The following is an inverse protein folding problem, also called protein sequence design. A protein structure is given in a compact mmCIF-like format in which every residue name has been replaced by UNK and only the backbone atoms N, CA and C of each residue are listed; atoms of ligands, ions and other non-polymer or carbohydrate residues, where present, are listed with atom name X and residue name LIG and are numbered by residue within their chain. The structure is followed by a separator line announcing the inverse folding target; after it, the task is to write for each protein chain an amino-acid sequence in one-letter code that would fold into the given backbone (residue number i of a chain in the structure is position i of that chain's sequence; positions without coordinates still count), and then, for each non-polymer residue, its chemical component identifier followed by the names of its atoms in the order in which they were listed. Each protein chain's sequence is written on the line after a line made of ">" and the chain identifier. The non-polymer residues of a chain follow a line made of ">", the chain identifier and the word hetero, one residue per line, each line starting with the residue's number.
data_IF_437420064213
#
_entry.id   IF_437420064213
#
_cell.length_a   1.000
_cell.length_b   1.000
_cell.length_c   1.000
_cell.angle_alpha   90.00
_cell.angle_beta   90.00
_cell.angle_gamma   90.00
#
_symmetry.space_group_name_H-M   'P 1'
#
loop_
_entity.id
_entity.type
_entity.pdbx_description
1 polymer ?
#
# COMPACT_ATOMS: atom_id res chain seq x y z
N UNK A 1 -10.57 12.28 0.46
CA UNK A 1 -10.63 13.21 0.86
C UNK A 1 -9.06 13.98 1.26
N UNK A 2 -9.53 15.25 0.23
CA UNK A 2 -7.81 16.13 0.52
C UNK A 2 -8.21 17.26 1.45
N UNK A 3 -7.81 17.10 2.10
CA UNK A 3 -7.75 18.47 3.03
C UNK A 3 -6.51 18.75 3.54
N UNK A 4 -6.22 20.31 2.87
CA UNK A 4 -5.14 20.93 3.29
C UNK A 4 -3.52 20.34 2.47
N UNK A 5 -3.91 19.28 1.50
CA UNK A 5 -2.07 19.08 0.92
C UNK A 5 -1.71 17.88 1.53
N UNK A 6 -2.45 17.10 2.68
CA UNK A 6 -1.91 15.61 3.06
C UNK A 6 -2.78 14.94 2.65
N UNK A 7 -1.96 13.87 2.19
CA UNK A 7 -2.24 12.64 1.82
C UNK A 7 -2.67 11.91 3.48
N UNK A 8 -3.95 11.48 3.44
CA UNK A 8 -4.78 11.00 4.75
C UNK A 8 -5.03 9.86 4.28
N UNK A 9 -4.52 8.27 5.14
CA UNK A 9 -4.80 7.22 4.82
C UNK A 9 -5.99 6.96 5.19
N UNK A 10 -7.28 6.08 4.97
CA UNK A 10 -8.77 5.69 5.44
C UNK A 10 -8.81 4.48 5.23
N UNK A 11 -8.94 3.64 6.60
CA UNK A 11 -9.08 2.37 6.67
C UNK A 11 -10.67 2.24 5.72
N UNK A 12 -10.67 1.17 5.10
CA UNK A 12 -12.05 1.21 4.59
C UNK A 12 -12.53 -0.62 5.28
N UNK A 13 -13.52 -1.07 5.66
CA UNK A 13 -14.09 -1.74 5.82
C UNK A 13 -13.76 -3.56 4.98
N UNK A 14 -14.12 -2.98 3.66
CA UNK A 14 -13.71 -4.42 2.36
C UNK A 14 -13.84 -3.30 1.57
N UNK A 15 -13.17 -4.22 -0.02
CA UNK A 15 -12.85 -3.65 -0.82
C UNK A 15 -14.22 -4.50 -2.21
N UNK A 16 -14.68 -3.51 -2.39
CA UNK A 16 -15.69 -3.86 -3.61
C UNK A 16 -15.23 -4.45 -4.74
N UNK A 17 -15.18 -5.63 -5.65
CA UNK A 17 -14.40 -6.26 -6.43
C UNK A 17 -16.24 -6.49 -7.89
N UNK A 18 -16.30 -5.04 -8.45
CA UNK A 18 -16.98 -5.25 -9.49
C UNK A 18 -16.80 -6.58 -10.96
N UNK A 19 -17.98 -7.28 -10.87
CA UNK A 19 -17.81 -8.15 -12.54
C UNK A 19 -17.63 -7.83 -13.52
N UNK A 20 -16.01 -8.55 -13.59
CA UNK A 20 -15.34 -8.17 -15.14
C UNK A 20 -14.32 -6.70 -15.20
N UNK A 21 -14.33 -6.76 -13.96
CA UNK A 21 -13.34 -5.47 -13.71
C UNK A 21 -12.19 -5.52 -12.51
N UNK A 22 -11.26 -4.98 -13.17
CA UNK A 22 -9.48 -5.50 -12.16
C UNK A 22 -9.76 -4.24 -10.74
N UNK A 23 -9.73 -4.52 -9.64
CA UNK A 23 -9.22 -3.55 -8.72
C UNK A 23 -7.88 -3.67 -8.29
N UNK A 24 -6.62 -2.38 -8.55
CA UNK A 24 -5.49 -2.09 -8.21
C UNK A 24 -5.54 -1.89 -7.06
N UNK A 25 -4.21 -3.16 -6.30
CA UNK A 25 -3.81 -2.15 -5.02
C UNK A 25 -2.03 -1.65 -4.82
N UNK A 26 -2.10 -0.58 -4.88
CA UNK A 26 -0.86 -0.20 -5.19
C UNK A 26 -0.41 1.21 -4.00
N UNK A 27 0.36 1.73 -4.03
CA UNK A 27 0.98 2.87 -2.90
C UNK A 27 0.58 4.08 -3.49
N UNK A 28 -0.01 5.03 -2.29
CA UNK A 28 -1.18 6.05 -3.21
C UNK A 28 -2.59 5.98 -2.92
N UNK A 29 -2.65 4.82 -3.31
CA UNK A 29 -4.30 4.43 -3.74
C UNK A 29 -4.46 3.00 -2.60
N UNK A 30 -5.53 2.08 -2.81
CA UNK A 30 -6.08 1.02 -2.39
C UNK A 30 -4.70 0.64 -1.94
N UNK A 31 -4.53 -0.15 -0.52
CA UNK A 31 -3.62 -1.32 -0.37
C UNK A 31 -3.90 -1.45 1.01
N UNK A 32 -3.21 -2.97 1.15
CA UNK A 32 -3.34 -3.84 2.76
C UNK A 32 -2.02 -2.84 3.67
N UNK A 33 -2.86 -3.27 4.96
CA UNK A 33 -2.04 -2.24 6.00
C UNK A 33 -1.76 -3.54 6.80
N UNK A 34 -0.83 -4.30 7.38
CA UNK A 34 -0.49 -5.19 7.75
C UNK A 34 -0.59 -4.95 9.25
N UNK A 35 -0.94 -5.23 10.22
CA UNK A 35 -0.41 -4.26 11.39
C UNK A 35 -0.18 -5.79 12.77
N UNK A 36 0.48 -5.38 13.46
CA UNK A 36 0.59 -7.03 14.99
C UNK A 36 1.47 -7.59 14.13
N UNK A 37 2.46 -7.41 13.53
CA UNK A 37 3.36 -8.36 12.45
C UNK A 37 3.93 -9.64 14.01
N UNK A 38 3.85 -10.98 13.87
CA UNK A 38 4.82 -11.81 14.80
C UNK A 38 6.26 -11.65 14.60
N UNK A 39 6.44 -11.40 13.23
CA UNK A 39 7.97 -11.28 13.01
C UNK A 39 7.89 -10.18 12.07
N UNK A 40 8.97 -9.88 11.78
CA UNK A 40 9.62 -8.87 11.26
C UNK A 40 9.72 -9.22 9.68
N UNK A 41 9.13 -8.24 8.59
CA UNK A 41 8.97 -8.40 7.15
C UNK A 41 10.69 -8.66 6.85
N UNK A 42 11.08 -9.59 6.34
CA UNK A 42 12.83 -9.43 6.12
C UNK A 42 12.27 -9.90 4.11
N UNK A 43 13.01 -8.50 3.38
CA UNK A 43 13.37 -8.41 1.82
C UNK A 43 13.59 -10.37 1.38
N UNK A 44 13.14 -10.38 0.24
CA UNK A 44 13.03 -11.91 -0.51
C UNK A 44 12.64 -12.68 -0.09
N UNK A 45 12.18 -13.03 1.34
CA UNK A 45 10.96 -13.59 2.03
C UNK A 45 9.76 -13.88 1.34
N UNK A 46 9.15 -14.97 0.98
CA UNK A 46 7.72 -14.92 0.44
C UNK A 46 7.02 -14.71 2.47
N UNK A 47 5.40 -14.23 1.90
CA UNK A 47 4.47 -14.19 2.70
C UNK A 47 3.49 -14.92 2.23
N UNK A 48 2.79 -15.44 3.00
CA UNK A 48 1.19 -15.80 2.87
C UNK A 48 0.31 -15.24 2.97
N UNK A 49 -0.50 -14.57 2.53
CA UNK A 49 -2.25 -13.90 3.19
C UNK A 49 -2.94 -15.17 2.31
N UNK A 50 -3.87 -14.85 2.71
CA UNK A 50 -5.25 -15.20 2.69
C UNK A 50 -5.70 -14.44 2.48
N UNK A 51 -7.01 -14.34 1.35
CA UNK A 51 -7.72 -12.84 0.94
C UNK A 51 -9.54 -13.85 0.74
N UNK A 52 -10.15 -13.28 2.18
CA UNK A 52 -11.65 -13.73 1.85
C UNK A 52 -12.42 -12.82 1.11
N UNK A 53 -12.68 -13.77 -0.58
CA UNK A 53 -13.95 -12.82 -0.50
C UNK A 53 -15.73 -13.63 -0.09
N UNK A 54 -16.49 -13.00 -0.35
CA UNK A 54 -17.70 -12.87 0.33
C UNK A 54 -18.51 -14.16 -0.61
N UNK A 55 -18.16 -14.08 -1.78
CA UNK A 55 -18.76 -14.76 -3.23
C UNK A 55 -18.10 -16.03 -3.38
N UNK A 56 -16.63 -16.32 -3.08
CA UNK A 56 -15.84 -16.53 -4.18
C UNK A 56 -15.06 -18.04 -2.80
N UNK A 57 -15.01 -17.33 -1.57
CA UNK A 57 -14.39 -18.00 -0.46
C UNK A 57 -13.22 -17.42 -0.40
N UNK A 58 -12.36 -18.13 0.32
CA UNK A 58 -10.82 -17.99 0.77
C UNK A 58 -9.85 -17.99 -0.74
N UNK A 59 -9.02 -17.61 -0.88
CA UNK A 59 -7.69 -17.70 -2.18
C UNK A 59 -6.50 -16.53 -0.98
N UNK A 60 -5.79 -18.13 -0.99
CA UNK A 60 -4.37 -17.88 -0.29
C UNK A 60 -3.39 -17.49 -1.75
N UNK A 61 -2.78 -16.71 -1.38
CA UNK A 61 -1.70 -15.75 -1.94
C UNK A 61 -0.52 -15.67 -1.73
N UNK A 62 0.59 -16.59 -2.00
CA UNK A 62 2.32 -16.15 -1.59
C UNK A 62 2.85 -14.77 -2.46
N UNK A 63 3.18 -13.90 -1.56
CA UNK A 63 3.66 -12.50 -2.30
C UNK A 63 4.99 -12.33 -1.59
N UNK A 64 6.62 -12.12 -2.54
CA UNK A 64 7.32 -11.72 -2.21
C UNK A 64 7.45 -10.12 -1.37
N UNK A 65 8.32 -9.98 0.00
CA UNK A 65 8.86 -9.02 0.67
C UNK A 65 9.90 -8.27 -0.13
N UNK A 66 9.31 -6.85 -0.86
CA UNK A 66 10.08 -5.93 -1.61
C UNK A 66 10.28 -4.70 -0.93
N UNK A 67 11.24 -4.08 -1.22
CA UNK A 67 11.18 -2.56 -0.83
C UNK A 67 10.39 -1.75 -1.65
N UNK A 68 9.67 -0.75 -0.83
CA UNK A 68 8.74 -0.13 -1.70
C UNK A 68 9.31 0.79 -3.32
N UNK A 69 10.76 1.16 -2.74
CA UNK A 69 11.42 1.75 -3.75
C UNK A 69 11.78 1.11 -5.35
N UNK A 70 11.89 -0.09 -5.23
CA UNK A 70 11.53 -1.00 -6.26
C UNK A 70 10.39 -0.79 -7.27
N UNK A 71 9.30 -0.83 -6.91
CA UNK A 71 8.15 -0.38 -7.03
C UNK A 71 7.34 1.25 -7.50
N UNK A 72 7.76 1.91 -6.74
CA UNK A 72 7.70 3.44 -7.04
C UNK A 72 8.69 4.55 -7.71
N UNK A 73 7.91 4.56 -9.10
CA UNK A 73 8.82 5.77 -9.58
C UNK A 73 8.70 7.10 -8.54
N UNK A 74 9.52 7.53 -7.96
CA UNK A 74 10.01 8.83 -7.81
C UNK A 74 8.68 9.85 -6.81
N UNK A 75 8.82 10.18 -5.49
CA UNK A 75 8.65 11.04 -4.70
C UNK A 75 8.99 12.12 -4.72
N UNK A 76 9.16 13.22 -5.88
CA UNK A 76 9.64 14.20 -5.95
C UNK A 76 10.67 15.06 -4.54
N UNK A 77 12.31 15.34 -5.48
CA UNK A 77 13.27 16.02 -5.35
C UNK A 77 12.38 17.52 -5.07
N UNK A 78 12.46 18.06 -4.14
CA UNK A 78 12.41 19.89 -4.30
C UNK A 78 11.59 20.19 -3.02
N UNK A 79 11.97 20.82 -1.80
CA UNK A 79 11.85 22.00 -1.53
C UNK A 79 13.01 22.75 -1.30
N UNK A 80 12.84 24.03 -1.66
CA UNK A 80 12.90 25.52 -1.02
C UNK A 80 14.51 25.58 -0.39
N UNK A 81 15.33 26.37 -0.66
CA UNK A 81 15.96 27.45 -0.37
C UNK A 81 15.44 28.35 1.12
N UNK A 82 16.45 28.26 1.88
CA UNK A 82 16.60 29.22 2.65
C UNK A 82 17.69 29.69 3.06
N UNK A 83 18.54 30.57 2.32
CA UNK A 83 19.88 31.46 2.87
C UNK A 83 19.16 32.70 2.86
N UNK A 84 19.32 32.62 4.18
CA UNK A 84 19.05 33.87 5.29
C UNK A 84 20.57 33.52 6.10
N UNK A 85 21.67 34.46 5.73
CA UNK A 85 21.67 35.87 5.90
C UNK A 85 22.69 36.36 6.71
N UNK A 86 23.92 35.71 6.74
CA UNK A 86 25.18 37.08 7.62
C UNK A 86 26.27 36.66 6.54
#
# INVERSE_FOLDING_TARGET
>A
LMDGGVMRMRQVEAIEVPAGETVTLQPGGLHLMLMDLPEPLVEGQEIRIELVFEKSGTTEISMPVANIAAGSGGHGKGHGMNKSGQ
#
